data_IF_077682990856
#
_entry.id   IF_077682990856
#
_cell.length_a   1.000
_cell.length_b   1.000
_cell.length_c   1.000
_cell.angle_alpha   90.00
_cell.angle_beta   90.00
_cell.angle_gamma   90.00
#
_symmetry.space_group_name_H-M   'P 1'
#
loop_
_entity.id
_entity.type
_entity.pdbx_description
1 polymer ?
#
# COMPACT_ATOMS: atom_id res chain seq x y z
N UNK A 1 -2.63 11.86 -15.37
CA UNK A 1 -2.71 12.61 -16.69
C UNK A 1 -1.39 14.01 -16.43
N UNK A 2 -0.85 13.97 -17.45
CA UNK A 2 0.36 14.63 -17.58
C UNK A 2 -0.06 16.18 -18.01
N UNK A 3 -1.13 16.63 -18.31
CA UNK A 3 -1.87 18.19 -18.70
C UNK A 3 -2.79 18.28 -17.09
N UNK A 4 -2.66 17.34 -16.66
CA UNK A 4 -3.61 18.15 -15.30
C UNK A 4 -2.82 18.80 -14.50
N UNK A 5 -3.58 20.26 -14.12
CA UNK A 5 -2.69 21.36 -13.35
C UNK A 5 -3.82 21.77 -12.38
N UNK A 6 -3.29 21.45 -11.23
CA UNK A 6 -4.48 21.60 -10.01
C UNK A 6 -4.42 23.09 -10.00
N UNK A 7 -5.69 24.16 -9.44
CA UNK A 7 -5.58 25.24 -9.45
C UNK A 7 -4.93 25.41 -7.60
N UNK A 8 -4.78 24.41 -7.02
CA UNK A 8 -4.27 24.46 -5.40
C UNK A 8 -3.54 23.17 -5.20
N UNK A 9 -2.12 23.46 -4.58
CA UNK A 9 -1.89 21.95 -4.20
C UNK A 9 -1.77 22.15 -2.51
N UNK A 10 -2.39 20.77 -2.41
CA UNK A 10 -2.54 20.34 -0.83
C UNK A 10 -0.74 19.76 -0.56
N UNK A 11 -0.18 20.25 0.77
CA UNK A 11 0.62 19.44 1.17
C UNK A 11 -0.06 18.92 2.87
N UNK A 12 0.69 18.12 2.83
CA UNK A 12 0.13 17.09 4.44
C UNK A 12 -0.62 17.88 5.35
N UNK A 13 -1.24 17.46 6.06
CA UNK A 13 -2.03 18.30 6.74
C UNK A 13 -2.89 19.42 6.50
N UNK A 14 -2.71 19.96 4.80
CA UNK A 14 -3.53 20.75 4.69
C UNK A 14 -5.26 20.69 4.78
N UNK A 15 -5.96 21.96 4.80
CA UNK A 15 -7.23 21.98 5.15
C UNK A 15 -8.06 22.63 4.13
N UNK A 16 -9.26 22.54 3.50
CA UNK A 16 -10.24 22.89 2.79
C UNK A 16 -11.55 22.91 3.55
N UNK A 17 -12.17 23.90 3.86
CA UNK A 17 -13.63 24.04 4.52
C UNK A 17 -14.48 24.56 3.65
N UNK A 18 -15.34 24.22 3.81
CA UNK A 18 -17.11 24.88 3.72
C UNK A 18 -17.45 25.34 4.90
N UNK A 19 -19.10 25.47 5.05
CA UNK A 19 -19.74 26.43 6.24
C UNK A 19 -19.99 25.41 7.24
N UNK A 20 -20.22 24.12 7.12
CA UNK A 20 -20.43 22.52 7.72
C UNK A 20 -19.67 21.82 7.39
N UNK A 21 -18.45 21.93 6.48
CA UNK A 21 -17.73 20.73 6.49
C UNK A 21 -16.17 21.16 6.09
N UNK A 22 -15.21 20.30 6.31
CA UNK A 22 -13.65 20.35 6.87
C UNK A 22 -13.19 19.24 5.86
N UNK A 23 -12.06 18.87 5.38
CA UNK A 23 -11.52 17.82 4.06
C UNK A 23 -10.00 18.36 4.81
N UNK A 24 -9.12 17.52 5.41
CA UNK A 24 -8.30 17.43 5.46
C UNK A 24 -7.20 16.50 4.58
N UNK A 25 -6.30 16.81 4.14
CA UNK A 25 -5.46 16.16 3.39
C UNK A 25 -4.19 15.49 3.88
N UNK A 26 -3.71 14.14 3.97
CA UNK A 26 -3.45 13.31 4.64
C UNK A 26 -2.35 12.79 3.39
N UNK A 27 -1.01 13.03 3.63
CA UNK A 27 -0.20 12.49 2.72
C UNK A 27 0.15 10.57 2.82
N UNK A 28 -0.36 10.04 2.53
CA UNK A 28 -0.13 8.26 2.26
C UNK A 28 0.21 7.75 1.34
N UNK A 29 1.87 7.82 1.37
CA UNK A 29 2.62 7.33 0.16
C UNK A 29 2.65 5.80 0.52
N UNK A 30 3.15 5.08 -1.00
CA UNK A 30 3.41 3.65 -1.09
C UNK A 30 2.70 3.11 -1.88
N UNK A 31 1.04 3.27 -2.60
CA UNK A 31 0.96 2.82 -3.77
C UNK A 31 1.36 3.27 -4.69
N UNK A 32 1.46 5.33 -4.26
CA UNK A 32 2.29 5.98 -5.36
C UNK A 32 2.90 7.05 -4.77
N UNK A 33 3.58 7.32 -4.85
CA UNK A 33 4.35 8.64 -4.33
C UNK A 33 3.85 9.74 -3.53
N UNK A 34 2.88 10.33 -4.62
CA UNK A 34 2.24 11.78 -4.30
C UNK A 34 0.89 10.98 -3.41
N UNK A 35 0.62 10.24 -3.54
CA UNK A 35 -0.86 9.61 -2.38
C UNK A 35 -1.38 10.66 -1.65
N UNK A 36 -2.25 10.69 -1.74
CA UNK A 36 -3.55 11.53 -1.22
C UNK A 36 -4.60 10.61 -0.31
N UNK A 37 -4.90 10.48 0.91
CA UNK A 37 -6.43 10.26 1.61
C UNK A 37 -6.77 11.32 2.27
N UNK A 38 -8.06 11.93 2.34
CA UNK A 38 -8.95 12.79 2.39
C UNK A 38 -9.91 12.54 3.31
N UNK A 39 -9.52 13.42 5.03
CA UNK A 39 -10.27 12.91 5.88
C UNK A 39 -11.74 14.59 5.65
N UNK A 40 -12.89 13.67 5.62
CA UNK A 40 -13.78 14.90 5.87
C UNK A 40 -14.11 14.67 7.36
N UNK A 41 -14.68 15.97 8.25
CA UNK A 41 -15.50 15.93 8.81
C UNK A 41 -16.69 16.98 8.77
N UNK A 42 -17.39 16.57 9.35
CA UNK A 42 -19.15 17.25 9.46
C UNK A 42 -19.79 17.60 10.35
N UNK A 43 -21.06 18.60 10.58
CA UNK A 43 -21.97 18.14 11.44
C UNK A 43 -22.83 17.14 11.33
N UNK A 44 -22.90 16.45 10.61
CA UNK A 44 -23.71 15.75 10.28
C UNK A 44 -23.64 13.99 10.00
N UNK A 45 -22.01 14.25 9.81
CA UNK A 45 -21.90 12.47 9.20
C UNK A 45 -21.27 11.96 10.17
N UNK A 46 -21.10 10.87 9.96
CA UNK A 46 -19.67 10.24 10.75
C UNK A 46 -18.30 10.21 10.02
N UNK A 47 -17.26 10.10 11.23
CA UNK A 47 -15.73 10.44 10.08
C UNK A 47 -15.58 10.14 9.17
N UNK A 48 -15.75 10.41 8.55
CA UNK A 48 -15.41 9.44 6.62
C UNK A 48 -14.07 9.90 6.36
N UNK A 49 -13.43 8.51 5.82
CA UNK A 49 -12.13 8.84 4.95
C UNK A 49 -12.24 8.67 3.87
N UNK A 50 -12.23 9.00 2.63
CA UNK A 50 -12.18 9.27 1.62
C UNK A 50 -10.41 8.38 1.05
N UNK A 51 -9.83 6.84 0.63
CA UNK A 51 -8.91 6.22 1.01
C UNK A 51 -7.98 5.63 -0.34
N UNK A 52 -9.08 6.37 -1.34
CA UNK A 52 -8.83 6.17 -2.88
C UNK A 52 -7.85 4.75 -2.94
N UNK A 53 -6.90 5.01 -3.84
CA UNK A 53 -6.24 3.38 -3.68
C UNK A 53 -5.78 3.04 -2.84
N UNK A 54 -5.16 3.44 -1.38
CA UNK A 54 -4.37 3.10 -0.37
C UNK A 54 -4.90 1.96 0.30
N UNK A 55 -6.09 1.74 0.36
CA UNK A 55 -7.18 1.15 1.05
C UNK A 55 -8.85 0.76 0.56
N UNK A 56 -8.74 -0.39 0.01
CA UNK A 56 -9.79 -1.12 -1.28
C UNK A 56 -10.71 -1.94 -0.91
N UNK A 57 -12.00 -2.20 -0.68
CA UNK A 57 -12.86 -3.18 -0.02
C UNK A 57 -12.53 -4.59 -0.92
N UNK A 58 -12.57 -4.64 -2.17
CA UNK A 58 -12.09 -6.22 -2.86
C UNK A 58 -10.89 -6.31 -2.97
N UNK A 59 -9.59 -6.21 -2.81
CA UNK A 59 -8.41 -6.50 -2.98
C UNK A 59 -7.59 -5.46 -2.37
N UNK A 60 -6.28 -6.38 -2.26
CA UNK A 60 -5.09 -5.35 -1.66
C UNK A 60 -4.78 -3.98 -2.76
N UNK A 61 -3.90 -3.38 -2.31
CA UNK A 61 -3.24 -2.10 -3.40
C UNK A 61 -2.70 -2.27 -4.23
N UNK A 62 -2.22 -2.03 -5.23
CA UNK A 62 -1.17 -2.72 -5.94
C UNK A 62 0.43 -1.56 -5.18
N UNK A 63 1.28 -2.16 -4.77
CA UNK A 63 2.78 -1.24 -4.75
C UNK A 63 3.41 -2.03 -5.42
N UNK A 64 4.06 -0.85 -6.69
CA UNK A 64 4.89 -1.40 -7.90
C UNK A 64 6.28 -0.20 -7.77
N UNK A 65 7.25 -0.62 -7.67
CA UNK A 65 8.44 0.45 -8.00
C UNK A 65 8.82 0.40 -9.79
N UNK A 66 9.02 1.75 -9.44
CA UNK A 66 10.36 2.83 -8.40
C UNK A 66 8.89 3.51 -7.86
N UNK A 67 7.48 3.96 -8.68
CA UNK A 67 6.78 4.86 -7.76
C UNK A 67 5.96 3.90 -6.18
N UNK A 68 6.15 2.94 -6.39
CA UNK A 68 5.24 2.25 -5.07
C UNK A 68 6.19 1.44 -4.05
N UNK A 69 6.35 2.17 -2.93
CA UNK A 69 7.36 1.73 -1.98
C UNK A 69 6.65 1.22 -0.67
N UNK A 70 6.78 -0.50 -0.64
CA UNK A 70 6.27 -0.97 0.66
C UNK A 70 6.82 -0.26 1.92
N UNK A 71 7.45 0.19 2.52
CA UNK A 71 7.65 0.44 3.38
C UNK A 71 7.15 1.88 3.82
N UNK A 72 6.56 2.67 2.68
CA UNK A 72 5.94 3.66 2.89
C UNK A 72 4.66 3.75 2.52
N UNK A 73 4.12 2.05 2.20
CA UNK A 73 3.25 2.20 2.48
C UNK A 73 2.46 1.78 3.57
N UNK A 74 3.47 0.76 4.60
CA UNK A 74 3.26 -0.14 5.42
C UNK A 74 3.30 1.13 6.79
N UNK A 75 3.83 2.42 6.74
CA UNK A 75 3.64 3.52 7.66
C UNK A 75 2.53 4.14 7.43
N UNK A 76 2.03 4.55 6.10
CA UNK A 76 0.24 5.20 6.01
C UNK A 76 -0.40 3.85 6.39
N UNK A 77 -0.10 2.84 6.43
CA UNK A 77 -1.76 1.94 6.97
C UNK A 77 -1.17 2.22 8.69
N UNK A 78 -0.03 1.73 8.56
CA UNK A 78 0.01 2.43 9.99
C UNK A 78 -0.79 3.38 10.47
N UNK A 79 -0.33 4.45 10.24
CA UNK A 79 -1.15 5.80 10.21
C UNK A 79 -2.77 5.88 10.35
N UNK A 80 -2.88 5.09 9.04
CA UNK A 80 -4.80 4.65 9.12
C UNK A 80 -5.14 4.05 10.19
N UNK A 81 -4.61 3.11 10.93
CA UNK A 81 -5.00 2.03 12.20
C UNK A 81 -4.98 2.90 13.84
N UNK A 82 -4.09 4.37 13.77
CA UNK A 82 -4.60 4.99 14.85
C UNK A 82 -5.72 5.98 14.49
N UNK A 83 -6.41 5.72 13.51
CA UNK A 83 -7.88 6.84 13.31
C UNK A 83 -8.70 5.99 13.50
N UNK A 84 -9.61 6.96 13.93
CA UNK A 84 -11.32 6.43 14.52
C UNK A 84 -12.04 7.02 13.67
N UNK A 85 -12.20 7.00 12.20
CA UNK A 85 -13.07 6.96 11.15
C UNK A 85 -13.73 6.12 10.97
N UNK A 86 -15.27 6.18 10.81
CA UNK A 86 -16.33 5.27 11.09
C UNK A 86 -16.50 4.29 9.56
N UNK A 87 -16.14 5.34 8.05
CA UNK A 87 -16.54 4.81 6.89
C UNK A 87 -14.90 4.64 6.27
N UNK A 88 -14.73 4.33 5.56
CA UNK A 88 -13.96 4.40 4.25
C UNK A 88 -14.45 4.01 3.08
N UNK A 89 -14.04 5.35 1.76
CA UNK A 89 -14.43 5.08 0.63
C UNK A 89 -13.76 5.18 -0.12
N UNK A 90 -13.37 4.14 -0.68
CA UNK A 90 -12.50 3.80 -1.88
C UNK A 90 -12.44 4.37 -3.15
N UNK A 91 -11.57 4.40 -3.86
CA UNK A 91 -11.44 4.93 -5.29
C UNK A 91 -12.17 3.39 -6.48
N UNK A 92 -12.26 2.09 -5.54
CA UNK A 92 -12.80 1.09 -6.04
C UNK A 92 -13.47 0.30 -5.11
N UNK A 93 -14.82 -0.01 -5.25
CA UNK A 93 -15.42 -1.36 -4.48
C UNK A 93 -16.76 -0.44 -3.62
N UNK A 94 -17.28 -1.05 -2.89
CA UNK A 94 -18.12 -0.87 -1.88
C UNK A 94 -17.69 0.37 -0.95
N UNK A 95 -18.27 0.87 -0.17
CA UNK A 95 -18.11 0.89 1.66
C UNK A 95 -17.65 0.21 2.51
N UNK A 96 -16.22 1.01 3.19
CA UNK A 96 -15.42 0.10 4.05
C UNK A 96 -16.12 0.21 5.28
N UNK A 97 -17.26 -0.37 6.18
CA UNK A 97 -17.81 -0.33 7.31
C UNK A 97 -16.76 -0.08 8.21
N UNK A 98 -16.37 -1.54 8.37
CA UNK A 98 -15.02 -1.71 9.34
C UNK A 98 -13.70 -1.37 9.05
N UNK A 99 -13.11 0.42 9.31
CA UNK A 99 -12.38 0.36 8.24
C UNK A 99 -10.48 0.01 8.57
N UNK A 100 -10.47 -0.34 10.23
CA UNK A 100 -9.68 -0.46 11.35
C UNK A 100 -9.04 -2.24 10.94
N UNK A 101 -10.26 -3.09 10.99
CA UNK A 101 -10.28 -4.09 11.00
C UNK A 101 -9.79 -4.88 9.58
N UNK A 102 -9.97 -4.10 8.22
CA UNK A 102 -9.38 -4.57 6.87
C UNK A 102 -8.27 -4.09 6.80
N UNK A 103 -7.54 -2.61 7.01
CA UNK A 103 -6.03 -2.52 7.37
C UNK A 103 -5.07 -2.96 8.05
N UNK A 104 -5.93 -3.46 9.24
CA UNK A 104 -5.25 -4.65 10.16
C UNK A 104 -4.86 -6.07 9.18
N UNK A 105 -5.61 -6.45 8.07
CA UNK A 105 -5.84 -6.96 7.77
C UNK A 105 -4.48 -6.89 6.54
N UNK A 106 -4.74 -6.36 6.17
CA UNK A 106 -4.06 -5.59 5.12
C UNK A 106 -2.31 -5.60 5.46
N UNK A 107 -2.29 -5.13 6.77
CA UNK A 107 -0.90 -5.47 6.68
C UNK A 107 -0.58 -6.72 7.62
N UNK A 108 -1.34 -7.23 7.92
CA UNK A 108 -0.93 -8.84 8.48
C UNK A 108 -0.65 -9.39 7.12
N UNK A 109 -1.78 -9.28 5.99
CA UNK A 109 -0.95 -10.09 4.85
C UNK A 109 0.37 -9.64 4.11
N UNK A 110 0.36 -7.97 4.17
CA UNK A 110 1.89 -8.17 3.86
C UNK A 110 2.70 -8.36 4.66
N UNK A 111 2.94 -8.53 6.34
CA UNK A 111 4.12 -9.49 7.00
C UNK A 111 4.28 -10.56 6.61
N UNK A 112 3.02 -11.65 5.96
CA UNK A 112 2.68 -12.82 5.52
C UNK A 112 3.27 -12.57 4.49
N UNK A 113 3.27 -12.25 3.27
CA UNK A 113 4.17 -11.97 2.43
C UNK A 113 5.42 -11.77 2.20
N UNK A 114 5.85 -10.85 3.51
CA UNK A 114 7.42 -10.67 3.85
C UNK A 114 7.75 -11.82 4.08
N UNK A 115 7.57 -12.80 5.03
CA UNK A 115 7.83 -13.90 5.72
C UNK A 115 7.75 -15.41 4.82
N UNK A 116 7.09 -15.64 3.16
CA UNK A 116 7.29 -16.28 2.85
C UNK A 116 8.17 -15.60 2.10
N UNK A 117 8.88 -14.73 1.38
CA UNK A 117 10.01 -14.13 0.61
C UNK A 117 11.02 -14.57 1.66
N UNK A 118 11.25 -14.31 2.66
CA UNK A 118 12.11 -14.57 3.82
C UNK A 118 12.56 -16.53 3.65
N UNK A 119 11.43 -17.15 4.06
CA UNK A 119 11.60 -18.83 3.87
C UNK A 119 11.92 -19.10 2.31
N UNK A 120 11.64 -18.33 1.57
CA UNK A 120 12.55 -18.64 -0.25
C UNK A 120 13.86 -18.44 -0.28
N UNK A 121 14.53 -17.36 0.32
CA UNK A 121 15.77 -17.16 0.68
C UNK A 121 16.53 -17.49 1.27
N UNK A 122 15.88 -18.51 2.28
CA UNK A 122 16.57 -19.51 3.13
C UNK A 122 16.81 -20.88 2.34
N UNK A 123 15.41 -20.96 1.69
CA UNK A 123 15.60 -21.97 1.22
C UNK A 123 16.54 -22.05 -0.54
N UNK A 124 17.29 -20.79 -0.81
CA UNK A 124 17.79 -20.72 -1.61
C UNK A 124 17.24 -20.00 -3.04
N UNK A 125 15.99 -19.92 -2.97
CA UNK A 125 15.30 -19.53 -3.85
C UNK A 125 15.58 -17.35 -4.07
N UNK A 126 16.34 -17.21 -4.88
CA UNK A 126 16.84 -16.20 -4.99
C UNK A 126 15.78 -15.11 -6.10
N UNK A 127 15.75 -15.77 -6.95
CA UNK A 127 14.67 -15.08 -8.76
C UNK A 127 13.61 -15.07 -8.03
N UNK A 128 12.94 -13.49 -8.29
CA UNK A 128 11.70 -12.81 -8.59
C UNK A 128 10.57 -13.89 -9.16
N UNK A 129 10.71 -14.09 -10.35
CA UNK A 129 9.82 -15.38 -11.21
C UNK A 129 9.63 -16.78 -10.51
N UNK A 130 10.63 -17.05 -9.80
CA UNK A 130 10.82 -18.45 -8.98
C UNK A 130 9.72 -18.31 -7.98
N UNK A 131 10.16 -17.41 -6.66
CA UNK A 131 9.43 -17.03 -5.63
C UNK A 131 8.07 -16.54 -6.10
N UNK A 132 7.70 -16.06 -7.45
CA UNK A 132 6.06 -15.83 -7.96
C UNK A 132 5.61 -17.08 -8.34
N UNK A 133 6.00 -17.75 -8.94
CA UNK A 133 5.79 -19.40 -8.88
C UNK A 133 5.44 -20.09 -7.63
N UNK A 134 5.94 -19.89 -7.02
CA UNK A 134 6.32 -20.78 -5.48
C UNK A 134 5.15 -19.92 -4.26
N UNK A 135 4.73 -18.74 -4.65
CA UNK A 135 3.90 -17.99 -3.80
C UNK A 135 2.54 -17.77 -4.51
N UNK A 136 2.08 -17.66 -5.43
CA UNK A 136 1.38 -17.56 -6.04
C UNK A 136 0.54 -18.88 -6.77
N UNK A 137 0.74 -20.08 -6.24
CA UNK A 137 -0.11 -20.92 -6.56
C UNK A 137 -1.49 -20.67 -7.45
N UNK A 138 -2.01 -21.14 -7.93
CA UNK A 138 -3.12 -21.13 -8.43
C UNK A 138 -3.80 -19.86 -9.44
N UNK A 139 -2.68 -18.70 -9.41
CA UNK A 139 -3.35 -17.55 -9.49
C UNK A 139 -3.17 -17.45 -11.32
N UNK A 140 -3.55 -16.86 -11.90
CA UNK A 140 -3.27 -16.39 -13.30
C UNK A 140 -2.18 -16.49 -13.71
N UNK A 141 -1.51 -16.73 -14.77
CA UNK A 141 0.12 -16.61 -15.31
C UNK A 141 -0.34 -15.07 -15.58
N UNK A 142 -1.02 -14.44 -16.38
CA UNK A 142 -1.56 -13.21 -16.46
C UNK A 142 -1.11 -11.98 -15.42
N UNK A 143 -1.34 -12.18 -14.26
CA UNK A 143 -1.24 -11.94 -13.16
C UNK A 143 0.20 -11.77 -12.78
N UNK A 144 0.71 -12.67 -12.77
CA UNK A 144 2.56 -13.38 -12.07
C UNK A 144 3.02 -12.10 -12.52
N UNK A 145 3.13 -11.01 -13.86
CA UNK A 145 3.73 -10.00 -13.85
C UNK A 145 3.55 -8.75 -12.54
N UNK A 146 2.35 -8.92 -12.59
CA UNK A 146 1.60 -7.79 -11.34
C UNK A 146 2.39 -8.59 -10.08
N UNK A 147 2.45 -9.44 -9.68
CA UNK A 147 2.68 -10.49 -8.53
C UNK A 147 4.33 -10.36 -8.38
N UNK A 148 4.95 -10.33 -8.90
CA UNK A 148 6.49 -10.11 -9.41
C UNK A 148 6.90 -8.77 -9.49
N UNK A 149 6.40 -7.49 -9.56
CA UNK A 149 6.46 -6.50 -8.82
C UNK A 149 5.93 -5.94 -7.22
N UNK A 150 5.02 -6.66 -6.90
CA UNK A 150 4.78 -7.21 -5.45
C UNK A 150 6.32 -7.45 -4.70
N UNK A 151 6.57 -8.40 -5.15
CA UNK A 151 7.63 -9.24 -4.69
C UNK A 151 8.82 -8.36 -4.31
N UNK A 152 9.11 -7.71 -5.95
CA UNK A 152 9.93 -6.61 -5.62
C UNK A 152 10.59 -5.50 -4.85
N UNK A 153 8.72 -4.69 -4.23
CA UNK A 153 8.68 -4.20 -3.69
C UNK A 153 8.70 -4.63 -2.11
N UNK A 154 8.72 -5.52 -1.68
CA UNK A 154 8.66 -6.35 -0.56
C UNK A 154 10.45 -6.59 -0.51
N UNK A 155 11.24 -6.84 -1.38
CA UNK A 155 12.70 -6.94 -1.44
C UNK A 155 13.23 -5.66 -1.43
N UNK A 156 12.87 -4.91 -2.01
CA UNK A 156 13.29 -3.66 -1.80
C UNK A 156 13.43 -2.69 -0.15
N UNK A 157 12.49 -2.87 0.09
CA UNK A 157 12.07 -2.47 1.71
C UNK A 157 13.06 -3.33 2.66
N UNK A 158 12.94 -4.56 2.30
CA UNK A 158 13.81 -5.82 3.61
C UNK A 158 14.91 -5.04 2.78
N UNK A 159 15.89 -5.05 2.10
CA UNK A 159 17.18 -4.46 1.49
C UNK A 159 17.73 -2.88 2.52
N UNK A 160 16.35 -2.23 2.22
CA UNK A 160 16.46 -1.15 3.27
C UNK A 160 16.48 -1.08 4.64
N UNK A 161 16.40 -2.46 5.08
CA UNK A 161 16.36 -2.67 6.54
C UNK A 161 17.70 -3.60 6.72
N UNK A 162 18.50 -3.98 5.48
CA UNK A 162 19.60 -4.30 5.93
C UNK A 162 19.14 -6.06 6.10
N UNK A 163 18.21 -6.46 5.48
CA UNK A 163 17.93 -8.24 6.14
C UNK A 163 18.01 -9.12 5.08
N UNK A 164 17.94 -8.42 3.31
CA UNK A 164 18.84 -9.13 1.94
C UNK A 164 19.38 -7.89 1.40
N UNK A 165 20.31 -8.68 0.42
CA UNK A 165 20.95 -8.12 -0.18
C UNK A 165 20.71 -8.90 -1.64
N UNK A 166 21.07 -8.39 -2.99
CA UNK A 166 20.63 -8.52 -4.41
C UNK A 166 19.97 -7.25 -5.41
N UNK A 167 19.70 -7.92 -6.33
CA UNK A 167 19.51 -6.70 -7.39
C UNK A 167 18.27 -7.79 -8.14
N UNK A 168 17.44 -7.32 -9.33
CA UNK A 168 16.42 -8.21 -9.60
C UNK A 168 17.53 -9.04 -11.23
N UNK A 169 18.33 -8.40 -11.25
CA UNK A 169 19.33 -9.49 -12.37
C UNK A 169 20.41 -10.54 -11.95
N UNK A 170 21.14 -9.83 -10.47
CA UNK A 170 21.96 -11.11 -9.67
C UNK A 170 20.83 -11.80 -9.07
N UNK A 171 19.83 -11.68 -8.52
CA UNK A 171 19.47 -12.19 -7.47
C UNK A 171 19.14 -12.24 -6.06
N UNK A 172 18.33 -12.69 -5.18
CA UNK A 172 17.93 -12.50 -3.65
C UNK A 172 19.02 -13.06 -2.78
N UNK A 173 19.68 -12.67 -1.67
CA UNK A 173 19.54 -13.69 -0.68
C UNK A 173 19.55 -13.06 0.54
N UNK A 174 19.80 -13.55 1.77
CA UNK A 174 19.82 -12.98 2.85
C UNK A 174 20.99 -12.11 3.24
N UNK A 175 21.38 -10.94 4.12
CA UNK A 175 22.43 -10.40 4.77
C UNK A 175 22.56 -11.56 5.14
N UNK A 176 24.20 -11.58 5.41
CA UNK A 176 25.00 -12.08 6.60
C UNK A 176 24.81 -11.56 8.13
#
# INVERSE_FOLDING_TARGET
DHDFRPDVVLADGATVAGADWRVTALHTPGHCANHLCFALENAHTSRTLFSADHVMSWSTSVVSPPDGDMAAYMRSLALLMDRDDAVYYAAHGAPIETPQRLVRGMMGHRKQREGQILRLLEAGTGHIPDMVLSMYKGVDKRLHGAAGRSVLAHLLDLRGRGLVIGTEEAGWKLAA
#
